data_IF_863274073826
#
_entry.id   IF_863274073826
#
_cell.length_a   1.000
_cell.length_b   1.000
_cell.length_c   1.000
_cell.angle_alpha   90.00
_cell.angle_beta   90.00
_cell.angle_gamma   90.00
#
_symmetry.space_group_name_H-M   'P 1'
#
loop_
_entity.id
_entity.type
_entity.pdbx_description
1 polymer ?
#
# COMPACT_ATOMS: atom_id res chain seq x y z
N UNK A 1 -4.53 -7.99 15.72
CA UNK A 1 -4.76 -7.92 14.46
C UNK A 1 -3.65 -6.65 13.76
N UNK A 2 -3.86 -5.12 14.38
CA UNK A 2 -2.88 -4.22 13.81
C UNK A 2 -1.61 -4.36 13.48
N UNK A 3 -0.42 -5.45 14.12
CA UNK A 3 0.74 -5.79 14.19
C UNK A 3 1.37 -6.39 12.96
N UNK A 4 0.29 -6.73 11.93
CA UNK A 4 0.68 -7.54 10.98
C UNK A 4 0.93 -6.74 9.47
N UNK A 5 0.23 -5.64 9.19
CA UNK A 5 0.32 -5.05 8.45
C UNK A 5 1.89 -4.53 7.85
N UNK A 6 2.22 -4.70 6.62
CA UNK A 6 3.57 -4.14 6.22
C UNK A 6 3.78 -3.05 6.01
N UNK A 7 5.34 -2.31 5.99
CA UNK A 7 6.15 -1.20 6.31
C UNK A 7 5.16 -0.36 4.92
N UNK A 8 5.11 -1.30 3.95
CA UNK A 8 4.64 -0.43 2.53
C UNK A 8 3.53 -0.28 2.62
N UNK A 9 2.36 -0.74 3.17
CA UNK A 9 1.05 -0.60 3.57
C UNK A 9 1.13 0.14 4.22
N UNK A 10 1.39 0.63 5.32
CA UNK A 10 1.55 1.85 6.29
C UNK A 10 2.16 2.73 5.61
N UNK A 11 2.96 3.23 4.98
CA UNK A 11 3.30 4.22 4.13
C UNK A 11 2.40 4.64 2.98
N UNK A 12 1.54 3.41 2.06
CA UNK A 12 0.44 3.91 1.26
C UNK A 12 -0.70 4.59 2.42
N UNK A 13 -0.69 3.81 3.27
CA UNK A 13 -2.05 4.70 3.86
C UNK A 13 -2.03 5.58 4.25
N UNK A 14 -0.70 6.37 4.97
CA UNK A 14 -0.44 7.32 5.58
C UNK A 14 -0.11 8.79 4.33
N UNK A 15 0.44 8.19 3.21
CA UNK A 15 0.34 8.95 2.09
C UNK A 15 -1.26 9.77 1.77
N UNK A 16 -2.03 8.46 1.57
CA UNK A 16 -3.37 8.29 0.91
C UNK A 16 -3.84 10.06 2.34
N UNK A 17 -3.93 9.33 3.69
CA UNK A 17 -4.08 10.01 4.81
C UNK A 17 -4.21 12.06 4.44
N UNK A 18 -2.79 12.29 4.07
CA UNK A 18 -2.19 13.51 3.72
C UNK A 18 -2.73 14.02 2.39
N UNK A 19 -2.76 13.23 1.72
CA UNK A 19 -2.95 13.76 -0.22
C UNK A 19 -4.38 14.01 -0.31
N UNK A 20 -5.35 13.19 0.50
CA UNK A 20 -6.98 13.55 0.56
C UNK A 20 -7.10 14.88 0.69
N UNK A 21 -6.75 15.45 2.27
CA UNK A 21 -6.92 16.28 2.45
C UNK A 21 -6.63 17.83 2.04
N UNK A 22 -4.80 17.85 1.63
CA UNK A 22 -4.52 18.70 0.45
C UNK A 22 -5.00 19.04 -0.99
N UNK A 23 -5.75 17.82 -1.51
CA UNK A 23 -6.45 17.78 -2.78
C UNK A 23 -7.70 18.63 -2.41
N UNK A 24 -8.16 18.12 -1.54
CA UNK A 24 -9.64 19.15 -1.02
C UNK A 24 -9.66 20.77 -0.99
N UNK A 25 -8.22 21.26 -0.20
CA UNK A 25 -7.98 22.28 0.20
C UNK A 25 -7.40 22.56 -1.13
N UNK A 26 -6.78 22.82 -2.05
CA UNK A 26 -6.64 22.83 -3.29
C UNK A 26 -7.80 23.34 -4.24
N UNK A 27 -8.62 22.08 -4.40
CA UNK A 27 -10.08 22.32 -4.74
C UNK A 27 -10.89 23.25 -4.60
N UNK A 28 -11.06 23.37 -3.27
CA UNK A 28 -11.81 24.52 -2.34
C UNK A 28 -11.45 26.04 -3.04
N UNK A 29 -10.01 25.55 -2.91
CA UNK A 29 -9.55 27.19 -3.20
C UNK A 29 -9.45 27.99 -4.42
N UNK A 30 -9.59 26.83 -5.60
CA UNK A 30 -9.87 26.90 -6.62
C UNK A 30 -10.87 27.31 -7.13
N UNK A 31 -12.10 27.01 -6.25
CA UNK A 31 -13.58 27.34 -6.32
C UNK A 31 -13.90 28.45 -5.86
N UNK A 32 -13.40 28.69 -4.91
CA UNK A 32 -13.39 29.82 -4.08
C UNK A 32 -12.72 31.67 -4.59
N UNK A 33 -11.79 31.41 -4.94
CA UNK A 33 -10.28 32.12 -5.35
C UNK A 33 -11.01 33.37 -6.59
N UNK A 34 -11.54 32.56 -7.74
CA UNK A 34 -11.69 33.44 -8.74
C UNK A 34 -13.05 33.94 -8.80
N UNK A 35 -13.78 33.87 -7.69
CA UNK A 35 -15.27 34.42 -7.45
C UNK A 35 -15.25 35.72 -7.34
N UNK A 36 -13.80 36.34 -6.64
CA UNK A 36 -13.54 37.67 -6.49
C UNK A 36 -13.02 38.40 -7.30
N UNK A 37 -12.74 37.65 -8.79
CA UNK A 37 -12.64 38.94 -10.19
C UNK A 37 -13.31 38.65 -11.11
N UNK A 38 -15.03 37.93 -10.49
CA UNK A 38 -15.83 37.91 -11.91
C UNK A 38 -16.55 36.97 -11.96
N UNK A 39 -17.71 37.18 -12.32
CA UNK A 39 -18.75 35.59 -11.98
C UNK A 39 -18.89 34.71 -13.42
N UNK A 40 -17.79 35.51 -14.69
CA UNK A 40 -17.59 34.02 -16.24
C UNK A 40 -16.56 33.52 -15.34
N UNK A 41 -15.23 34.30 -14.91
CA UNK A 41 -14.10 33.64 -14.33
C UNK A 41 -14.57 32.34 -13.08
N UNK A 42 -15.50 32.98 -11.96
CA UNK A 42 -16.00 31.82 -10.63
C UNK A 42 -16.72 30.44 -11.78
N UNK A 43 -17.10 30.77 -12.49
CA UNK A 43 -18.03 29.31 -13.07
C UNK A 43 -17.02 28.29 -13.72
N UNK A 44 -15.85 29.25 -14.76
CA UNK A 44 -14.76 28.63 -15.81
C UNK A 44 -14.30 27.82 -14.26
N UNK A 45 -13.41 28.07 -12.96
CA UNK A 45 -12.30 27.69 -12.50
C UNK A 45 -13.29 26.80 -11.49
N UNK A 46 -14.90 27.11 -10.99
CA UNK A 46 -15.23 26.01 -10.24
C UNK A 46 -15.94 24.97 -11.26
N UNK A 47 -15.88 24.74 -12.58
CA UNK A 47 -16.10 23.56 -13.30
C UNK A 47 -14.74 22.55 -12.67
N UNK A 48 -13.87 23.66 -13.53
CA UNK A 48 -12.28 22.68 -13.44
C UNK A 48 -12.01 22.65 -12.03
N UNK A 49 -12.63 23.20 -10.58
CA UNK A 49 -12.21 22.72 -9.78
C UNK A 49 -12.81 21.47 -9.10
N UNK A 50 -14.01 21.02 -9.51
CA UNK A 50 -14.77 19.87 -9.69
C UNK A 50 -14.25 18.42 -10.61
N UNK A 51 -14.00 18.78 -11.96
CA UNK A 51 -12.87 17.92 -12.46
C UNK A 51 -11.49 17.60 -11.64
N UNK A 52 -10.58 18.32 -10.91
CA UNK A 52 -9.67 18.33 -9.87
C UNK A 52 -10.13 16.87 -9.18
N UNK A 53 -11.19 17.43 -8.29
CA UNK A 53 -11.67 16.58 -6.80
C UNK A 53 -11.85 14.82 -7.95
N UNK A 54 -12.51 14.36 -9.14
CA UNK A 54 -13.02 13.40 -10.31
C UNK A 54 -11.38 13.27 -9.92
N UNK A 55 -10.62 13.64 -10.67
CA UNK A 55 -9.25 13.07 -11.24
C UNK A 55 -8.44 12.33 -10.19
N UNK A 56 -8.12 13.53 -8.75
CA UNK A 56 -7.83 12.94 -8.10
C UNK A 56 -7.72 11.51 -7.26
N UNK A 57 -8.71 10.86 -7.41
CA UNK A 57 -9.18 9.93 -6.60
C UNK A 57 -8.32 8.96 -6.58
N UNK A 58 -7.06 8.61 -5.45
CA UNK A 58 -5.89 7.57 -5.50
C UNK A 58 -6.20 6.21 -5.24
N UNK A 59 -7.55 5.51 -5.64
CA UNK A 59 -8.57 4.80 -5.59
C UNK A 59 -7.24 3.15 -6.09
N UNK A 60 -6.63 3.50 -6.99
CA UNK A 60 -5.76 2.20 -7.56
C UNK A 60 -4.71 2.41 -6.47
N UNK A 61 -3.94 3.13 -6.00
CA UNK A 61 -3.02 3.84 -5.03
C UNK A 61 -3.23 2.77 -3.78
N UNK A 62 -4.09 2.95 -3.18
CA UNK A 62 -4.86 2.58 -2.01
C UNK A 62 -4.97 1.03 -1.67
N UNK A 63 -5.52 0.27 -2.58
CA UNK A 63 -6.13 -0.85 -3.02
C UNK A 63 -4.51 -2.15 -3.60
N UNK A 64 -3.96 -1.59 -4.15
CA UNK A 64 -2.98 -2.24 -5.09
C UNK A 64 -1.89 -2.90 -3.67
N UNK A 65 -1.50 -2.21 -2.70
CA UNK A 65 -0.71 -2.93 -1.56
C UNK A 65 -1.62 -4.00 -1.08
N UNK A 66 -2.75 -3.89 -0.53
CA UNK A 66 -3.41 -5.43 0.38
C UNK A 66 -3.40 -6.28 -0.76
N UNK A 67 -3.54 -5.86 -1.83
CA UNK A 67 -4.34 -6.72 -2.99
C UNK A 67 -3.10 -7.71 -3.33
N UNK A 68 -1.35 -7.06 -3.55
CA UNK A 68 -0.86 -7.67 -4.08
C UNK A 68 0.08 -8.79 -2.68
N UNK A 69 -0.13 -7.86 -1.36
CA UNK A 69 0.49 -8.71 -0.34
C UNK A 69 -0.69 -10.31 -0.13
N UNK A 70 -2.08 -10.17 -0.21
CA UNK A 70 -2.93 -10.92 -0.29
C UNK A 70 -2.64 -12.38 -1.54
N UNK A 71 -2.01 -11.80 -2.92
CA UNK A 71 -1.99 -12.73 -3.73
C UNK A 71 -0.65 -13.15 -3.24
N UNK A 72 0.41 -12.50 -3.41
CA UNK A 72 1.60 -13.48 -2.90
C UNK A 72 1.54 -14.41 -1.49
N UNK A 73 0.37 -13.97 -0.39
CA UNK A 73 0.36 -15.26 0.43
C UNK A 73 -0.06 -16.15 0.06
N UNK A 74 -1.42 -16.17 -0.92
CA UNK A 74 -2.10 -17.09 -1.34
C UNK A 74 -1.25 -17.94 -2.34
N UNK A 75 -0.48 -17.26 -3.29
CA UNK A 75 0.26 -18.13 -3.63
C UNK A 75 1.61 -18.86 -3.51
N UNK A 76 2.55 -18.20 -2.30
CA UNK A 76 2.97 -19.37 -1.03
C UNK A 76 2.16 -20.23 -0.66
N UNK A 77 0.86 -20.18 0.17
CA UNK A 77 0.67 -21.04 0.69
C UNK A 77 0.21 -22.44 -0.42
N UNK A 78 -0.01 -22.06 -1.60
CA UNK A 78 -0.32 -22.92 -2.48
C UNK A 78 0.94 -24.02 -2.90
N UNK A 79 1.88 -23.10 -2.88
CA UNK A 79 3.04 -23.88 -2.84
C UNK A 79 3.99 -24.67 -1.36
N UNK A 80 2.63 -24.80 -0.57
CA UNK A 80 3.05 -25.10 0.93
C UNK A 80 4.19 -24.26 1.99
N UNK A 81 4.17 -23.24 1.02
CA UNK A 81 4.90 -22.47 2.06
C UNK A 81 3.92 -21.44 3.13
N UNK A 82 4.13 -21.19 4.27
CA UNK A 82 3.20 -20.64 5.29
C UNK A 82 3.78 -19.56 5.49
N UNK A 83 3.55 -18.44 5.32
CA UNK A 83 3.80 -16.96 5.61
C UNK A 83 3.20 -16.13 6.96
N UNK A 84 3.35 -16.39 7.99
CA UNK A 84 2.55 -15.18 9.09
C UNK A 84 1.86 -13.89 9.09
N UNK A 85 2.31 -13.51 7.99
CA UNK A 85 1.79 -12.38 7.42
C UNK A 85 2.36 -11.25 6.55
N UNK A 86 1.71 -10.47 6.10
CA UNK A 86 2.62 -9.27 4.79
C UNK A 86 3.37 -8.37 5.39
N UNK A 87 3.88 -8.26 6.51
CA UNK A 87 5.12 -7.37 6.93
C UNK A 87 6.27 -8.77 6.86
N UNK A 88 5.71 -9.93 7.23
CA UNK A 88 6.87 -10.89 6.84
C UNK A 88 7.11 -11.06 5.28
N UNK A 89 6.78 -11.48 4.61
CA UNK A 89 6.43 -11.39 3.38
C UNK A 89 7.01 -10.58 2.50
N UNK A 90 6.75 -8.86 2.93
CA UNK A 90 8.06 -7.71 3.00
C UNK A 90 9.60 -8.21 3.30
N UNK A 91 9.36 -8.49 4.57
CA UNK A 91 11.30 -8.74 4.85
C UNK A 91 11.54 -10.22 3.65
N UNK A 92 10.73 -10.84 3.68
CA UNK A 92 11.55 -11.49 2.57
C UNK A 92 12.01 -11.54 1.46
N UNK A 93 11.28 -10.16 0.85
CA UNK A 93 12.16 -9.36 -0.31
C UNK A 93 13.40 -9.12 -0.16
N UNK A 94 13.79 -8.42 1.00
CA UNK A 94 14.66 -8.23 1.10
C UNK A 94 16.68 -8.75 1.77
N UNK A 95 15.62 -9.95 2.12
CA UNK A 95 16.54 -11.06 2.49
C UNK A 95 17.87 -11.07 1.64
N UNK A 96 18.91 -11.10 2.08
CA UNK A 96 20.06 -11.26 1.27
C UNK A 96 21.29 -12.82 1.47
N UNK A 97 20.98 -13.12 3.27
CA UNK A 97 21.63 -14.22 3.23
C UNK A 97 20.51 -15.26 4.01
N UNK A 98 20.93 -16.37 3.96
CA UNK A 98 19.69 -17.35 4.55
C UNK A 98 21.22 -18.74 5.47
N UNK A 99 20.55 -18.33 6.72
CA UNK A 99 21.57 -19.54 7.57
C UNK A 99 20.48 -20.60 7.82
N UNK A 100 20.75 -21.92 7.95
CA UNK A 100 20.36 -22.62 7.86
C UNK A 100 20.46 -23.49 9.14
N UNK A 101 19.84 -23.72 9.99
CA UNK A 101 20.25 -24.95 11.37
C UNK A 101 20.45 -26.10 10.17
N UNK A 102 21.57 -27.24 11.10
CA UNK A 102 21.82 -28.05 10.60
C UNK A 102 21.03 -29.57 10.96
N UNK A 103 21.05 -29.35 12.03
CA UNK A 103 19.74 -30.92 12.62
C UNK A 103 18.28 -30.34 12.41
N UNK A 104 17.10 -31.33 11.57
CA UNK A 104 16.34 -31.30 11.67
C UNK A 104 15.68 -30.13 10.76
N UNK A 105 16.96 -29.59 10.03
CA UNK A 105 16.32 -28.88 8.92
C UNK A 105 17.61 -29.06 7.36
N UNK A 106 18.74 -29.54 7.64
CA UNK A 106 19.23 -29.78 6.19
C UNK A 106 19.49 -31.05 6.42
N UNK A 107 19.69 -32.04 7.70
CA UNK A 107 19.15 -33.73 8.37
C UNK A 107 18.12 -34.04 8.63
N UNK A 108 17.90 -35.00 8.51
CA UNK A 108 16.21 -35.43 9.19
C UNK A 108 16.21 -35.83 10.59
N UNK A 109 17.27 -35.36 11.34
CA UNK A 109 17.82 -35.46 12.54
C UNK A 109 17.81 -36.60 13.39
N UNK A 110 17.46 -37.88 12.46
CA UNK A 110 17.38 -39.27 12.73
C UNK A 110 18.99 -39.75 12.69
N UNK A 111 19.59 -40.11 13.65
CA UNK A 111 21.02 -41.22 13.93
C UNK A 111 20.73 -42.77 13.22
N UNK A 112 20.96 -42.99 11.97
CA UNK A 112 21.73 -44.13 11.80
C UNK A 112 22.52 -44.96 12.00
N UNK A 113 22.69 -45.95 12.56
CA UNK A 113 24.03 -46.92 12.80
C UNK A 113 23.96 -47.53 11.88
N UNK A 114 24.84 -47.24 11.13
CA UNK A 114 25.40 -48.24 10.00
C UNK A 114 26.36 -49.68 10.29
#
# INVERSE_FOLDING_TARGET
>A
AQSNRSTTEKLVDSFAKRYTPIVILMATLMCTIPWAWGTESGRYWTLNGLIIIVVACPCALTISTPVTYAAGLAAAAQNGIIIKGGAKLEGLGSVKKVVFDKTGTLTEGKFRLI
#
